data_IF_911236954257
#
_entry.id   IF_911236954257
#
_cell.length_a   1.000
_cell.length_b   1.000
_cell.length_c   1.000
_cell.angle_alpha   90.00
_cell.angle_beta   90.00
_cell.angle_gamma   90.00
#
_symmetry.space_group_name_H-M   'P 1'
#
loop_
_entity.id
_entity.type
_entity.pdbx_description
1 polymer ?
#
# COMPACT_ATOMS: atom_id res chain seq x y z
N UNK A 1 -39.49 -34.04 6.80
CA UNK A 1 -39.20 -32.47 7.68
C UNK A 1 -37.60 -32.16 6.26
N UNK A 2 -37.70 -30.91 5.86
CA UNK A 2 -36.94 -30.49 4.86
C UNK A 2 -36.08 -29.37 5.40
N UNK A 3 -34.90 -29.55 6.09
CA UNK A 3 -34.11 -28.35 6.72
C UNK A 3 -33.82 -27.25 5.58
N UNK A 4 -34.13 -26.21 6.13
CA UNK A 4 -33.67 -25.23 5.08
C UNK A 4 -32.60 -24.47 5.14
N UNK A 5 -31.93 -25.30 4.62
CA UNK A 5 -30.51 -24.33 4.35
C UNK A 5 -30.52 -23.64 3.48
N UNK A 6 -29.66 -22.01 4.37
CA UNK A 6 -29.61 -21.12 3.67
C UNK A 6 -28.02 -21.39 2.74
N UNK A 7 -28.36 -21.38 1.93
CA UNK A 7 -27.81 -21.44 0.73
C UNK A 7 -27.50 -20.08 0.32
N UNK A 8 -26.05 -19.74 0.26
CA UNK A 8 -25.46 -18.02 -0.03
C UNK A 8 -25.67 -18.68 -1.79
N UNK A 9 -26.28 -18.18 -2.43
CA UNK A 9 -27.04 -18.42 -3.48
C UNK A 9 -26.00 -16.83 -4.54
N UNK A 10 -24.91 -16.88 -3.94
CA UNK A 10 -23.51 -16.35 -4.49
C UNK A 10 -22.58 -16.94 -4.64
N UNK A 11 -21.90 -17.94 -4.04
CA UNK A 11 -20.96 -18.93 -3.91
C UNK A 11 -21.21 -19.80 -5.04
N UNK A 12 -20.27 -20.24 -6.19
CA UNK A 12 -20.09 -21.10 -6.94
C UNK A 12 -19.73 -22.63 -5.72
N UNK A 13 -19.48 -23.51 -6.02
CA UNK A 13 -19.38 -24.95 -4.92
C UNK A 13 -18.03 -24.84 -5.01
N UNK A 14 -17.26 -24.33 -5.74
CA UNK A 14 -16.15 -23.84 -5.78
C UNK A 14 -15.29 -23.25 -5.48
N UNK A 15 -15.78 -22.08 -5.20
CA UNK A 15 -15.70 -20.30 -4.39
C UNK A 15 -15.50 -20.87 -3.27
N UNK A 16 -14.12 -20.56 -2.29
CA UNK A 16 -13.85 -20.13 -0.95
C UNK A 16 -13.37 -18.98 -0.77
N UNK A 17 -14.63 -18.45 -0.05
CA UNK A 17 -14.18 -16.78 0.86
C UNK A 17 -12.74 -17.36 1.48
N UNK A 18 -12.10 -16.54 1.70
CA UNK A 18 -10.59 -16.27 2.49
C UNK A 18 -10.59 -15.29 2.76
N UNK A 19 -10.34 -15.16 4.30
CA UNK A 19 -10.03 -13.85 5.30
C UNK A 19 -8.49 -14.20 5.21
N UNK A 20 -7.88 -12.49 5.60
CA UNK A 20 -6.61 -12.70 5.74
C UNK A 20 -5.58 -13.73 6.67
N UNK A 21 -6.44 -14.50 7.29
CA UNK A 21 -5.40 -15.25 8.38
C UNK A 21 -5.76 -16.68 7.56
N UNK A 22 -6.64 -17.04 6.54
CA UNK A 22 -7.05 -17.86 5.63
C UNK A 22 -6.26 -18.48 4.86
N UNK A 23 -5.78 -17.12 3.96
CA UNK A 23 -5.01 -16.57 2.75
C UNK A 23 -3.62 -16.96 3.38
N UNK A 24 -3.17 -16.51 4.21
CA UNK A 24 -1.91 -16.63 4.63
C UNK A 24 -1.43 -17.84 5.34
N UNK A 25 -2.64 -18.82 5.25
CA UNK A 25 -2.20 -20.55 6.03
C UNK A 25 -2.01 -21.18 4.57
N UNK A 26 -2.71 -20.57 3.56
CA UNK A 26 -2.80 -22.06 2.34
C UNK A 26 -1.62 -21.43 1.65
N UNK A 27 -1.27 -20.02 2.05
CA UNK A 27 0.22 -19.55 1.20
C UNK A 27 1.47 -19.94 1.57
N UNK A 28 1.28 -20.14 3.12
CA UNK A 28 2.38 -20.77 3.69
C UNK A 28 2.60 -22.45 3.70
N UNK A 29 1.47 -23.07 3.77
CA UNK A 29 1.47 -24.52 3.08
C UNK A 29 1.98 -24.93 2.55
N UNK A 30 1.64 -24.22 1.16
CA UNK A 30 2.37 -24.37 -0.33
C UNK A 30 3.81 -23.77 -0.40
N UNK A 31 4.29 -23.33 0.52
CA UNK A 31 6.15 -22.52 0.48
C UNK A 31 5.73 -21.26 -0.30
N UNK A 32 4.64 -20.42 -0.37
CA UNK A 32 4.62 -19.14 -0.46
C UNK A 32 4.78 -18.11 1.10
N UNK A 33 5.46 -16.71 0.61
CA UNK A 33 5.24 -16.40 2.02
C UNK A 33 3.94 -15.31 2.08
N UNK A 34 3.98 -14.65 3.32
CA UNK A 34 2.98 -14.14 3.67
C UNK A 34 2.54 -12.77 1.98
N UNK A 35 1.14 -12.33 2.20
CA UNK A 35 1.06 -12.08 0.92
C UNK A 35 1.39 -10.84 1.23
N UNK A 36 1.79 -9.82 -0.07
CA UNK A 36 1.73 -8.11 -0.17
C UNK A 36 0.46 -7.31 -0.62
N UNK A 37 -0.12 -7.39 -0.13
CA UNK A 37 -1.41 -6.65 -0.47
C UNK A 37 -1.17 -5.22 -1.19
N UNK A 38 -1.73 -4.96 -2.23
CA UNK A 38 -2.14 -3.46 -3.01
C UNK A 38 -2.04 -2.66 -2.51
N UNK A 39 -3.32 -2.21 -1.18
CA UNK A 39 -3.52 -1.25 -0.88
C UNK A 39 -3.28 -1.96 1.31
N UNK A 40 -1.79 -2.04 1.09
CA UNK A 40 -1.28 -2.39 2.34
C UNK A 40 -2.12 -1.37 3.35
N UNK A 41 -2.22 -0.04 3.60
CA UNK A 41 -2.77 0.93 4.62
C UNK A 41 -4.13 0.16 4.74
N UNK A 42 -4.82 -0.56 3.86
CA UNK A 42 -6.39 -1.19 4.58
C UNK A 42 -5.61 -1.56 5.59
N UNK A 43 -4.99 -2.91 5.78
CA UNK A 43 -4.40 -3.77 6.67
C UNK A 43 -3.95 -3.36 8.12
N UNK A 44 -3.67 -1.91 7.84
CA UNK A 44 -2.92 -1.36 8.80
C UNK A 44 -3.83 -1.51 10.56
N UNK A 45 -3.58 -1.94 11.40
CA UNK A 45 -4.38 -2.25 12.81
C UNK A 45 -3.85 -0.93 13.31
N UNK A 46 -2.95 -0.32 13.41
CA UNK A 46 -2.63 0.98 13.96
C UNK A 46 -3.97 2.48 13.89
N UNK A 47 -4.42 1.92 12.50
CA UNK A 47 -5.35 2.65 12.20
C UNK A 47 -6.89 3.10 12.42
N UNK A 48 -6.96 1.69 13.50
CA UNK A 48 -8.23 1.65 14.37
C UNK A 48 -7.87 1.54 15.85
N UNK A 49 -6.56 0.93 16.15
CA UNK A 49 -6.45 0.61 17.64
C UNK A 49 -4.78 0.72 18.04
N UNK A 50 -4.38 1.10 19.27
CA UNK A 50 -2.24 0.52 19.44
C UNK A 50 -2.71 -0.97 18.68
N UNK A 51 -1.35 -1.30 18.25
CA UNK A 51 -1.19 -2.55 17.94
C UNK A 51 -0.65 -3.25 19.34
N UNK A 52 -1.01 -4.35 20.19
CA UNK A 52 -0.55 -5.17 20.85
C UNK A 52 0.80 -5.54 20.52
N UNK A 53 1.79 -5.46 21.86
CA UNK A 53 2.90 -6.62 21.94
C UNK A 53 2.91 -7.67 21.46
N UNK A 54 3.85 -8.03 20.55
CA UNK A 54 3.96 -9.54 20.11
C UNK A 54 2.60 -10.44 19.40
N UNK A 55 1.99 -9.38 18.32
CA UNK A 55 0.75 -9.69 17.88
C UNK A 55 1.88 -9.57 16.38
N UNK A 56 1.99 -11.13 15.50
CA UNK A 56 2.05 -11.10 14.29
C UNK A 56 1.77 -9.72 13.42
N UNK A 57 2.52 -10.03 12.18
CA UNK A 57 1.81 -9.01 11.04
C UNK A 57 1.04 -9.43 10.23
N UNK A 58 0.43 -11.07 10.48
CA UNK A 58 -0.87 -11.49 9.76
C UNK A 58 -1.91 -11.12 10.40
N UNK A 59 -1.45 -11.41 12.14
CA UNK A 59 -2.86 -11.30 13.03
C UNK A 59 -3.41 -9.96 12.97
N UNK A 60 -2.17 -9.14 13.03
CA UNK A 60 -2.25 -7.41 12.50
C UNK A 60 -3.40 -7.14 11.47
N UNK A 61 -3.36 -7.81 10.72
CA UNK A 61 -3.59 -7.56 9.53
C UNK A 61 -5.24 -7.95 9.37
N UNK A 62 -5.57 -9.67 9.66
CA UNK A 62 -6.77 -10.23 9.82
C UNK A 62 -7.36 -9.29 10.78
N UNK A 63 -6.64 -8.77 12.04
CA UNK A 63 -7.82 -7.86 13.06
C UNK A 63 -8.14 -6.21 11.98
N UNK A 64 -6.92 -5.73 11.61
CA UNK A 64 -7.30 -4.66 10.96
C UNK A 64 -8.84 -5.20 9.33
N UNK A 65 -8.64 -6.11 9.13
CA UNK A 65 -9.62 -6.34 7.96
C UNK A 65 -11.21 -6.71 8.87
N UNK A 66 -11.00 -7.34 9.63
CA UNK A 66 -12.46 -7.36 10.58
C UNK A 66 -12.94 -6.28 11.25
N UNK A 67 -11.95 -5.38 11.67
CA UNK A 67 -12.67 -3.68 11.94
C UNK A 67 -13.08 -2.64 10.55
N UNK A 68 -12.18 -2.94 9.43
CA UNK A 68 -12.63 -1.88 8.52
C UNK A 68 -13.97 -2.53 8.27
N UNK A 69 -14.05 -3.96 7.39
CA UNK A 69 -15.60 -4.42 7.39
C UNK A 69 -16.20 -4.23 5.56
N UNK A 70 -15.32 -2.90 4.99
CA UNK A 70 -15.57 -2.79 3.82
C UNK A 70 -15.03 -3.51 2.88
N UNK A 71 -14.24 -4.39 2.95
CA UNK A 71 -12.99 -5.26 2.15
C UNK A 71 -14.07 -6.21 1.91
N UNK A 72 -14.32 -6.53 0.33
CA UNK A 72 -14.99 -7.56 -0.90
C UNK A 72 -14.26 -8.42 -0.99
N UNK A 73 -12.46 -7.97 -1.83
CA UNK A 73 -11.70 -8.63 -2.32
C UNK A 73 -10.33 -8.59 -1.65
N UNK A 74 -9.61 -9.46 -1.92
CA UNK A 74 -7.98 -9.33 -1.62
C UNK A 74 -6.98 -9.43 -2.85
N UNK A 75 -6.16 -8.24 -2.70
CA UNK A 75 -5.72 -8.20 -3.99
C UNK A 75 -4.16 -8.27 -3.53
N UNK A 76 -3.13 -8.74 -3.77
CA UNK A 76 -1.72 -8.64 -3.40
C UNK A 76 -1.22 -9.65 -4.66
N UNK A 77 0.07 -9.67 -4.41
CA UNK A 77 1.10 -10.78 -4.56
C UNK A 77 2.12 -11.83 -3.54
N UNK A 78 2.00 -12.47 -3.78
CA UNK A 78 2.42 -13.86 -3.16
C UNK A 78 3.91 -13.45 -4.27
N UNK A 79 5.26 -14.46 -2.85
CA UNK A 79 5.90 -14.51 -3.11
C UNK A 79 6.56 -16.20 -2.88
N UNK A 80 7.89 -16.20 -3.43
CA UNK A 80 8.19 -18.03 -2.61
C UNK A 80 9.17 -17.32 -0.93
N UNK A 81 8.64 -18.10 -0.32
CA UNK A 81 9.03 -17.81 1.11
C UNK A 81 10.43 -17.80 1.45
N UNK A 82 11.39 -17.83 0.31
CA UNK A 82 13.17 -18.37 0.42
C UNK A 82 13.51 -16.89 -0.52
N UNK A 83 12.27 -16.09 -1.08
CA UNK A 83 12.87 -14.59 -2.03
C UNK A 83 13.53 -14.15 -1.10
N UNK A 84 13.91 -13.11 -1.49
CA UNK A 84 15.23 -12.39 -1.20
C UNK A 84 14.18 -11.24 -1.21
N UNK A 85 14.71 -10.51 0.41
CA UNK A 85 13.55 -9.09 0.81
C UNK A 85 13.49 -8.14 -0.18
N UNK A 86 12.77 -7.56 -0.07
CA UNK A 86 12.46 -6.49 -1.06
C UNK A 86 13.97 -5.30 -0.91
N UNK A 87 14.22 -4.84 -1.36
CA UNK A 87 15.11 -3.74 -1.60
C UNK A 87 14.81 -2.90 -2.11
N UNK A 88 15.00 -1.67 -1.56
CA UNK A 88 14.81 -0.13 -2.53
C UNK A 88 15.80 0.12 -2.97
N UNK A 89 15.42 0.14 -4.73
CA UNK A 89 16.03 0.41 -5.55
C UNK A 89 15.92 1.89 -6.46
N UNK A 90 16.65 2.39 -6.09
CA UNK A 90 16.83 3.77 -6.65
C UNK A 90 16.90 4.45 -8.14
N UNK A 91 16.70 3.04 -8.50
CA UNK A 91 16.34 2.91 -10.26
C UNK A 91 14.85 3.38 -10.88
N UNK A 92 13.96 2.84 -9.59
CA UNK A 92 12.50 2.91 -10.18
C UNK A 92 11.79 4.48 -10.18
N UNK A 93 10.60 4.26 -11.08
CA UNK A 93 10.35 5.86 -11.70
C UNK A 93 9.10 5.70 -11.11
N UNK A 94 8.73 6.41 -10.44
CA UNK A 94 7.29 7.06 -9.58
C UNK A 94 5.98 7.65 -10.55
N UNK A 95 4.67 6.83 -10.36
CA UNK A 95 4.51 7.35 -10.46
C UNK A 95 2.87 7.84 -9.42
N UNK A 96 2.65 9.14 -9.63
CA UNK A 96 1.40 9.58 -9.42
C UNK A 96 0.02 9.30 -9.94
N UNK A 97 -0.93 8.76 -8.96
CA UNK A 97 -2.24 7.98 -9.66
C UNK A 97 -3.58 8.99 -8.79
N UNK A 98 -4.60 9.67 -9.82
CA UNK A 98 -5.01 10.23 -9.18
C UNK A 98 -5.28 11.60 -9.01
N UNK A 99 -4.09 12.20 -9.08
CA UNK A 99 -3.32 13.72 -8.30
C UNK A 99 -2.28 14.36 -9.22
N UNK A 100 -2.35 15.76 -9.41
CA UNK A 100 -0.96 15.96 -9.97
C UNK A 100 -0.28 16.14 -9.36
N UNK A 101 1.18 16.09 -9.81
CA UNK A 101 2.48 16.25 -9.12
C UNK A 101 2.51 17.92 -8.19
N UNK A 102 2.18 18.74 -8.93
CA UNK A 102 2.35 20.25 -8.39
C UNK A 102 1.14 20.49 -7.23
N UNK A 103 -0.21 20.13 -7.83
CA UNK A 103 -1.47 20.72 -6.65
C UNK A 103 -0.66 19.35 -5.36
N UNK A 104 -0.20 18.56 -5.72
CA UNK A 104 0.02 18.07 -4.56
C UNK A 104 1.05 18.12 -3.63
N UNK A 105 2.23 18.59 -4.26
CA UNK A 105 3.36 19.33 -3.68
C UNK A 105 3.06 20.69 -2.90
N UNK A 106 1.95 21.29 -3.84
CA UNK A 106 1.72 22.78 -2.74
C UNK A 106 0.97 22.20 -1.35
N UNK A 107 -0.05 21.41 -1.74
CA UNK A 107 -0.73 20.83 -0.44
C UNK A 107 -0.04 20.75 0.42
N UNK A 108 1.23 19.58 0.16
CA UNK A 108 2.41 19.72 1.48
C UNK A 108 3.54 20.52 1.62
N UNK A 109 3.46 21.14 0.91
CA UNK A 109 4.20 22.38 1.13
C UNK A 109 3.49 23.52 2.63
N UNK A 110 2.53 23.04 2.29
CA UNK A 110 1.64 24.54 3.39
C UNK A 110 1.30 23.49 4.52
N UNK A 111 1.42 22.11 4.65
CA UNK A 111 0.90 20.76 5.61
C UNK A 111 -0.24 20.85 5.50
N UNK A 112 -1.09 20.57 4.51
CA UNK A 112 -2.61 20.24 4.78
C UNK A 112 -2.46 18.75 4.22
N UNK A 113 -3.68 18.23 5.32
CA UNK A 113 -3.98 16.94 5.50
C UNK A 113 -4.29 16.49 3.85
N UNK A 114 -4.16 15.52 3.08
CA UNK A 114 -4.53 15.11 1.60
C UNK A 114 -6.13 14.25 1.89
N UNK A 115 -7.31 14.29 1.41
CA UNK A 115 -8.50 14.07 1.65
C UNK A 115 -8.45 12.53 0.71
N UNK A 116 -8.61 11.50 1.03
CA UNK A 116 -9.23 10.61 0.77
C UNK A 116 -10.13 9.91 0.71
N UNK A 117 -10.57 9.15 -0.08
CA UNK A 117 -12.37 8.52 -0.04
C UNK A 117 -11.77 7.54 -0.56
N UNK A 118 -12.41 5.73 0.41
CA UNK A 118 -12.64 4.66 -0.04
C UNK A 118 -13.73 3.77 0.66
N UNK A 119 -14.25 3.50 0.30
CA UNK A 119 -15.32 2.67 -0.06
C UNK A 119 -16.32 3.30 0.75
N UNK A 120 -16.24 4.31 0.60
CA UNK A 120 -17.50 5.77 1.03
C UNK A 120 -16.50 6.50 2.49
N UNK A 121 -15.77 5.75 3.11
CA UNK A 121 -14.66 6.43 4.09
C UNK A 121 -13.86 7.38 3.71
N UNK A 122 -13.85 8.21 4.25
CA UNK A 122 -13.11 9.50 4.38
C UNK A 122 -11.72 9.24 5.39
N UNK A 123 -10.47 9.26 4.40
CA UNK A 123 -9.40 9.36 5.12
C UNK A 123 -8.30 11.27 4.73
N UNK A 124 -7.47 11.19 5.85
CA UNK A 124 -6.98 12.05 5.62
C UNK A 124 -5.12 11.63 5.92
N UNK A 125 -4.59 11.87 4.58
CA UNK A 125 -2.90 11.06 4.85
C UNK A 125 -2.25 12.42 5.16
N UNK A 126 -1.10 12.70 5.56
CA UNK A 126 0.00 13.44 5.82
C UNK A 126 0.93 13.31 5.61
N UNK A 127 1.91 13.88 4.48
CA UNK A 127 3.44 13.91 4.06
C UNK A 127 3.90 14.87 4.74
N UNK A 128 5.37 14.27 5.28
CA UNK A 128 6.24 15.17 5.31
C UNK A 128 6.52 16.62 4.28
N UNK A 129 6.67 17.54 5.25
CA UNK A 129 6.24 18.92 4.46
C UNK A 129 7.84 18.83 3.66
N UNK A 130 9.15 18.99 3.96
CA UNK A 130 9.93 18.19 3.45
C UNK A 130 9.88 17.22 2.09
N UNK A 131 9.45 16.61 1.91
CA UNK A 131 9.19 16.55 0.92
C UNK A 131 8.69 16.74 -0.42
N UNK A 132 7.69 18.22 -0.05
CA UNK A 132 7.32 19.05 -1.38
C UNK A 132 8.16 18.93 -2.66
N UNK A 133 9.41 19.36 -2.36
CA UNK A 133 9.82 19.74 -3.59
C UNK A 133 10.23 18.39 -4.30
N UNK A 134 10.68 17.12 -3.21
CA UNK A 134 10.58 15.71 -3.95
C UNK A 134 9.50 15.41 -5.06
N UNK A 135 8.42 15.51 -4.47
CA UNK A 135 6.98 15.31 -5.03
C UNK A 135 7.07 16.37 -6.13
N UNK A 136 6.68 17.50 -6.57
CA UNK A 136 6.73 18.04 -7.74
C UNK A 136 8.20 17.60 -8.74
N UNK A 137 9.36 16.82 -8.01
CA UNK A 137 10.02 16.22 -9.53
C UNK A 137 9.57 15.13 -9.46
N UNK A 138 8.82 14.27 -9.41
CA UNK A 138 7.53 13.52 -9.99
C UNK A 138 6.58 13.68 -11.22
N UNK A 139 7.37 13.15 -12.52
CA UNK A 139 7.35 12.90 -13.77
C UNK A 139 6.74 12.09 -14.68
N UNK A 140 6.82 10.55 -13.81
CA UNK A 140 6.99 9.36 -14.65
C UNK A 140 7.94 9.19 -15.41
N UNK A 141 9.00 9.86 -15.33
CA UNK A 141 10.07 9.39 -16.15
C UNK A 141 11.36 9.39 -15.73
N UNK A 142 11.19 10.47 -14.24
CA UNK A 142 12.21 10.49 -13.64
C UNK A 142 13.20 9.60 -12.53
N UNK A 143 13.29 8.68 -12.39
CA UNK A 143 13.88 7.82 -11.55
C UNK A 143 14.07 8.41 -10.12
N UNK A 144 14.17 7.56 -8.62
CA UNK A 144 14.22 8.34 -7.84
C UNK A 144 15.55 9.18 -7.50
N UNK A 145 16.60 8.59 -7.90
CA UNK A 145 17.48 9.02 -7.85
C UNK A 145 18.31 10.37 -8.57
N UNK A 146 17.66 10.43 -9.97
CA UNK A 146 17.40 11.63 -10.41
C UNK A 146 16.44 12.67 -9.75
N UNK A 147 15.49 12.32 -8.82
CA UNK A 147 14.48 13.28 -8.24
C UNK A 147 15.65 13.77 -7.25
N UNK A 148 16.02 12.83 -6.19
CA UNK A 148 17.59 13.43 -5.36
C UNK A 148 18.33 14.44 -5.75
N UNK A 149 18.77 14.03 -7.03
CA UNK A 149 19.76 14.60 -7.42
C UNK A 149 19.68 16.13 -8.14
N UNK A 150 18.25 16.18 -8.55
CA UNK A 150 17.66 17.31 -9.03
C UNK A 150 17.24 18.27 -7.31
N UNK A 151 16.36 17.92 -6.89
CA UNK A 151 16.58 18.56 -5.42
C UNK A 151 17.99 18.92 -4.28
N UNK A 152 19.14 17.98 -4.59
CA UNK A 152 20.53 18.12 -3.71
C UNK A 152 20.54 17.64 -2.43
N UNK A 153 19.58 16.58 -2.77
CA UNK A 153 19.55 15.72 -1.37
C UNK A 153 20.36 14.31 -1.51
N UNK A 154 21.00 14.13 -0.50
CA UNK A 154 22.24 13.33 -0.68
C UNK A 154 21.11 11.96 0.02
N UNK A 155 21.67 10.38 -0.89
CA UNK A 155 21.27 9.37 -0.65
C UNK A 155 20.36 9.05 0.91
N UNK A 156 20.66 9.17 1.79
CA UNK A 156 20.28 8.89 3.38
C UNK A 156 19.10 10.13 3.16
N UNK A 157 19.51 11.50 3.08
CA UNK A 157 18.49 12.42 3.75
C UNK A 157 17.32 12.17 2.35
N UNK A 158 17.46 11.55 1.48
CA UNK A 158 16.15 11.22 -0.03
C UNK A 158 15.56 10.23 1.11
N UNK A 159 16.27 9.34 1.11
CA UNK A 159 15.50 7.73 2.13
C UNK A 159 14.87 7.93 3.41
N UNK A 160 15.14 9.29 4.04
CA UNK A 160 14.49 9.39 5.51
C UNK A 160 13.17 9.47 5.03
N UNK A 161 13.27 11.04 3.94
CA UNK A 161 11.89 11.28 3.79
C UNK A 161 11.02 10.67 2.81
N UNK A 162 11.52 9.90 1.72
CA UNK A 162 11.14 9.25 0.42
C UNK A 162 10.26 8.08 1.01
N UNK A 163 10.79 7.26 1.82
CA UNK A 163 10.55 6.18 2.94
C UNK A 163 8.78 6.30 3.79
N UNK A 164 8.64 7.82 3.77
CA UNK A 164 7.42 8.21 4.31
C UNK A 164 6.27 8.40 3.44
N UNK A 165 6.43 9.26 2.26
CA UNK A 165 5.82 9.34 0.96
C UNK A 165 5.41 7.74 0.54
N UNK A 166 6.59 6.66 0.67
CA UNK A 166 6.47 6.07 -0.58
C UNK A 166 5.03 4.91 0.38
N UNK A 167 5.46 5.20 2.17
CA UNK A 167 4.60 4.15 2.86
C UNK A 167 3.38 4.44 2.61
N UNK A 168 2.86 5.87 2.92
CA UNK A 168 1.80 6.47 3.01
C UNK A 168 1.10 6.53 1.33
N UNK A 169 1.75 6.68 0.50
CA UNK A 169 1.14 6.98 -1.15
C UNK A 169 0.92 5.33 -1.68
N UNK A 170 1.86 5.02 -1.67
CA UNK A 170 1.77 3.42 -1.62
C UNK A 170 1.16 2.52 -1.08
N UNK A 171 0.46 2.87 0.25
CA UNK A 171 -0.20 1.90 0.91
C UNK A 171 -1.67 1.82 0.68
N UNK A 172 -1.78 3.04 -0.27
CA UNK A 172 -3.60 3.50 -0.46
C UNK A 172 -3.59 3.21 -1.84
N UNK A 173 -2.04 2.85 -2.87
CA UNK A 173 -2.39 2.64 -4.28
C UNK A 173 -2.38 4.36 -5.26
N UNK A 174 -2.03 4.93 -4.21
CA UNK A 174 -1.75 6.57 -4.72
C UNK A 174 -0.61 6.97 -5.63
N UNK A 175 0.67 5.95 -5.26
CA UNK A 175 1.67 5.98 -6.13
C UNK A 175 2.00 4.27 -6.74
N UNK A 176 2.91 4.11 -7.96
CA UNK A 176 3.68 3.24 -8.46
C UNK A 176 4.20 3.46 -8.67
N UNK A 177 5.20 2.66 -9.13
CA UNK A 177 6.18 2.41 -9.81
C UNK A 177 6.54 1.63 -11.24
N UNK A 178 6.86 2.31 -12.31
CA UNK A 178 6.76 1.70 -14.05
C UNK A 178 8.02 2.36 -14.57
N UNK A 179 8.19 1.82 -15.90
CA UNK A 179 9.32 2.20 -16.50
C UNK A 179 8.29 2.23 -17.98
N UNK A 180 7.21 2.55 -17.75
CA UNK A 180 6.18 2.33 -19.22
C UNK A 180 6.47 3.76 -20.09
N UNK A 181 6.42 4.98 -18.89
CA UNK A 181 6.72 6.23 -19.68
C UNK A 181 8.38 6.70 -20.11
N UNK A 182 9.07 5.70 -19.73
CA UNK A 182 10.27 6.40 -19.89
C UNK A 182 10.75 6.42 -21.19
N UNK A 183 11.09 7.49 -21.82
CA UNK A 183 12.17 7.66 -23.18
C UNK A 183 13.02 6.96 -23.21
N UNK A 184 13.14 5.78 -24.38
CA UNK A 184 14.26 5.12 -24.70
C UNK A 184 15.64 6.29 -24.77
#
# INVERSE_FOLDING_TARGET
>A
QSDAGFYDLLLHSQDQAFDVAGLAAILSETGWGAPSFCEAAAYDLSRFAPVPKGMTVIDQMAAAEKLDGTMKVHVGYARLQKAEPFKLDLNRIPHLRGVKPDALSRAVAQGRELPLTRAGQGYKLQLPKASAPLLAAVNGQRTLSEIAQRNRVDPIGFQAVWSQVEATLTGWGLMLYSNLLKRS
#
